data_IF_659615361749
#
_entry.id   IF_659615361749
#
_cell.length_a   1.000
_cell.length_b   1.000
_cell.length_c   1.000
_cell.angle_alpha   90.00
_cell.angle_beta   90.00
_cell.angle_gamma   90.00
#
_symmetry.space_group_name_H-M   'P 1'
#
loop_
_entity.id
_entity.type
_entity.pdbx_description
1 polymer ?
#
# COMPACT_ATOMS: atom_id res chain seq x y z
N UNK A 1 56.97 9.41 -37.88
CA UNK A 1 57.00 8.99 -36.10
C UNK A 1 55.63 8.73 -35.41
N UNK A 2 55.64 7.70 -34.88
CA UNK A 2 54.72 7.20 -34.35
C UNK A 2 54.64 6.77 -33.22
N UNK A 3 55.00 7.33 -32.25
CA UNK A 3 54.78 7.27 -30.41
C UNK A 3 53.26 7.24 -29.97
N UNK A 4 53.35 6.52 -29.17
CA UNK A 4 52.58 5.93 -27.82
C UNK A 4 51.40 6.33 -27.50
N UNK A 5 50.45 5.41 -27.94
CA UNK A 5 48.86 5.45 -27.20
C UNK A 5 49.03 4.27 -26.31
N UNK A 6 49.70 3.29 -26.17
CA UNK A 6 49.79 1.89 -25.58
C UNK A 6 49.99 1.56 -24.23
N UNK A 7 50.16 2.67 -23.70
CA UNK A 7 50.83 2.65 -22.18
C UNK A 7 49.73 3.18 -21.94
N UNK A 8 48.96 4.22 -21.95
CA UNK A 8 47.90 4.16 -20.73
C UNK A 8 46.61 3.00 -20.82
N UNK A 9 46.58 2.38 -21.76
CA UNK A 9 45.78 1.32 -21.92
C UNK A 9 46.51 0.09 -20.93
N UNK A 10 47.45 -0.37 -20.91
CA UNK A 10 48.11 -1.44 -20.16
C UNK A 10 47.91 -0.98 -18.46
N UNK A 11 48.03 0.18 -18.38
CA UNK A 11 48.47 0.65 -16.93
C UNK A 11 46.82 0.21 -16.82
N UNK A 12 45.44 0.86 -17.42
CA UNK A 12 43.70 0.92 -16.87
C UNK A 12 43.63 -0.98 -16.98
N UNK A 13 44.14 -1.74 -17.62
CA UNK A 13 43.72 -2.69 -17.82
C UNK A 13 44.25 -3.98 -16.27
N UNK A 14 45.41 -3.20 -16.23
CA UNK A 14 46.39 -3.85 -14.80
C UNK A 14 45.23 -3.79 -13.40
N UNK A 15 44.99 -2.35 -13.46
CA UNK A 15 44.24 -1.66 -12.43
C UNK A 15 42.57 -2.44 -12.20
N UNK A 16 42.09 -2.48 -13.47
CA UNK A 16 40.82 -3.38 -14.08
C UNK A 16 40.98 -4.92 -13.24
N UNK A 17 41.87 -5.53 -13.77
CA UNK A 17 42.31 -6.79 -12.98
C UNK A 17 42.68 -6.55 -11.55
N UNK A 18 42.69 -5.82 -10.99
CA UNK A 18 43.52 -6.04 -9.82
C UNK A 18 41.81 -5.76 -9.06
N UNK A 19 41.04 -5.00 -9.38
CA UNK A 19 39.66 -4.56 -8.87
C UNK A 19 39.04 -6.27 -9.04
N UNK A 20 39.10 -6.88 -10.38
CA UNK A 20 38.18 -8.02 -10.41
C UNK A 20 38.84 -8.69 -9.71
N UNK A 21 40.00 -9.14 -9.77
CA UNK A 21 40.91 -10.17 -8.13
C UNK A 21 40.13 -10.05 -7.23
N UNK A 22 40.08 -8.57 -6.69
CA UNK A 22 39.41 -8.25 -5.28
C UNK A 22 37.75 -8.44 -4.86
N UNK A 23 37.45 -8.07 -6.25
CA UNK A 23 35.84 -8.55 -6.20
C UNK A 23 35.66 -9.66 -5.87
N UNK A 24 36.67 -10.58 -6.66
CA UNK A 24 36.14 -12.28 -6.89
C UNK A 24 35.97 -12.67 -5.48
N UNK A 25 37.18 -12.41 -4.63
CA UNK A 25 37.43 -12.66 -3.24
C UNK A 25 36.21 -11.75 -2.03
N UNK A 26 36.14 -11.23 -2.29
CA UNK A 26 34.57 -10.02 -1.77
C UNK A 26 33.38 -11.15 -1.67
N UNK A 27 33.14 -11.49 -3.32
CA UNK A 27 32.26 -12.17 -3.77
C UNK A 27 32.17 -14.01 -3.05
N UNK A 28 33.50 -14.25 -2.84
CA UNK A 28 33.33 -15.53 -2.04
C UNK A 28 33.06 -15.15 -0.24
N UNK A 29 32.70 -14.20 0.07
CA UNK A 29 32.29 -13.92 1.50
C UNK A 29 31.21 -13.36 1.44
N UNK A 30 30.24 -13.55 0.14
CA UNK A 30 28.95 -12.83 0.71
C UNK A 30 27.77 -13.95 0.22
N UNK A 31 27.47 -14.19 1.43
CA UNK A 31 26.03 -14.94 1.13
C UNK A 31 24.94 -15.00 0.35
N UNK A 32 24.77 -15.28 -1.03
CA UNK A 32 23.68 -15.07 -2.07
C UNK A 32 22.28 -16.18 -1.38
N UNK A 33 21.18 -15.34 -0.73
CA UNK A 33 20.18 -16.15 -0.40
C UNK A 33 19.43 -16.13 -1.99
N UNK A 34 18.73 -17.08 -2.18
CA UNK A 34 17.17 -16.87 -3.07
C UNK A 34 15.89 -16.80 -2.67
N UNK A 35 15.03 -16.40 -2.53
CA UNK A 35 13.43 -16.78 -2.01
C UNK A 35 12.99 -17.22 -3.36
N UNK A 36 12.39 -18.56 -3.22
CA UNK A 36 11.66 -18.55 -4.32
C UNK A 36 10.43 -19.09 -4.42
N UNK A 37 8.96 -18.30 -4.15
CA UNK A 37 8.05 -18.58 -3.81
C UNK A 37 6.62 -18.73 -5.47
N UNK A 38 5.63 -19.17 -5.40
CA UNK A 38 4.42 -19.01 -6.48
C UNK A 38 3.68 -18.38 -6.23
N UNK A 39 3.70 -17.82 -4.85
CA UNK A 39 2.70 -17.14 -4.58
C UNK A 39 2.97 -15.49 -4.32
N UNK A 40 1.78 -14.70 -5.02
CA UNK A 40 1.94 -13.31 -4.69
C UNK A 40 1.62 -13.35 -2.82
N UNK A 41 2.24 -12.10 -2.22
CA UNK A 41 1.83 -11.88 -0.72
C UNK A 41 2.59 -13.14 0.13
N UNK A 42 3.55 -13.95 0.04
CA UNK A 42 4.34 -15.03 0.96
C UNK A 42 5.00 -13.73 1.65
N UNK A 43 5.28 -12.36 1.74
CA UNK A 43 6.03 -11.74 2.57
C UNK A 43 7.23 -11.62 2.57
N UNK A 44 7.96 -12.11 0.97
CA UNK A 44 8.98 -11.62 1.32
C UNK A 44 10.00 -10.19 1.24
N UNK A 45 8.88 -9.40 0.84
CA UNK A 45 8.88 -7.84 0.67
C UNK A 45 9.30 -7.83 2.30
N UNK A 46 8.47 -8.25 3.06
CA UNK A 46 8.45 -7.99 4.46
C UNK A 46 9.64 -8.46 5.28
N UNK A 47 10.00 -9.80 4.69
CA UNK A 47 11.19 -10.60 5.30
C UNK A 47 12.73 -9.64 4.95
N UNK A 48 12.52 -8.90 3.58
CA UNK A 48 13.57 -8.16 2.67
C UNK A 48 13.62 -6.65 3.98
N UNK A 49 12.17 -6.55 4.44
CA UNK A 49 12.41 -5.47 5.41
C UNK A 49 12.99 -5.91 6.97
N UNK A 50 12.40 -6.55 7.07
CA UNK A 50 12.80 -6.88 8.61
C UNK A 50 13.86 -6.94 8.56
N UNK A 51 15.37 -7.72 7.48
CA UNK A 51 16.64 -7.76 7.53
C UNK A 51 17.20 -7.20 7.43
N UNK A 52 16.99 -5.88 6.82
CA UNK A 52 17.18 -4.30 6.45
C UNK A 52 17.19 -3.31 7.86
N UNK A 53 16.16 -3.85 8.33
CA UNK A 53 15.96 -2.92 9.85
C UNK A 53 16.76 -3.47 11.12
N UNK A 54 16.88 -4.63 11.42
CA UNK A 54 17.47 -5.58 12.06
C UNK A 54 19.22 -5.60 11.95
N UNK A 55 19.79 -5.12 10.33
CA UNK A 55 21.36 -5.92 9.83
C UNK A 55 21.72 -4.36 9.00
N UNK A 56 20.24 -3.63 8.64
CA UNK A 56 21.01 -2.83 7.93
C UNK A 56 21.13 -1.37 8.38
N UNK A 57 21.04 -0.45 7.45
CA UNK A 57 20.70 1.26 8.02
C UNK A 57 19.74 1.87 8.11
N UNK A 58 18.16 0.69 8.34
CA UNK A 58 17.46 1.28 8.31
C UNK A 58 16.68 1.57 6.72
N UNK A 59 15.97 2.73 6.86
CA UNK A 59 14.99 3.17 5.61
C UNK A 59 15.15 4.76 5.15
N UNK A 60 15.70 5.47 4.67
CA UNK A 60 15.58 6.37 4.20
C UNK A 60 14.51 7.40 4.10
N UNK A 61 14.29 8.91 4.69
CA UNK A 61 13.23 9.38 4.31
C UNK A 61 12.72 9.46 2.96
N UNK A 62 13.42 9.66 1.98
CA UNK A 62 13.00 9.58 0.44
C UNK A 62 12.26 7.65 0.48
N UNK A 63 12.11 7.12 1.20
CA UNK A 63 11.63 5.39 0.63
C UNK A 63 10.62 4.86 1.40
N UNK A 64 10.77 6.10 2.90
CA UNK A 64 9.26 6.45 3.41
C UNK A 64 8.21 6.90 2.91
N UNK A 65 8.39 8.37 1.56
CA UNK A 65 7.88 8.77 0.78
C UNK A 65 6.81 7.95 -0.12
N UNK A 66 7.68 6.97 -0.34
CA UNK A 66 7.45 5.65 -1.60
C UNK A 66 6.50 4.65 -0.78
N UNK A 67 6.65 4.61 0.53
CA UNK A 67 5.90 3.51 1.57
C UNK A 67 4.42 4.26 1.61
N UNK A 68 4.80 5.56 2.27
CA UNK A 68 3.45 5.97 2.27
C UNK A 68 2.46 6.42 1.08
N UNK A 69 2.86 6.59 0.03
CA UNK A 69 2.05 6.29 -1.44
C UNK A 69 1.19 4.69 -1.55
N UNK A 70 1.88 4.24 -1.07
CA UNK A 70 1.50 2.08 -1.30
C UNK A 70 0.56 2.48 0.17
N UNK A 71 0.96 2.71 1.12
CA UNK A 71 -0.05 2.51 3.01
C UNK A 71 -1.22 3.51 2.22
N UNK A 72 -0.99 4.91 1.43
CA UNK A 72 -2.54 4.76 1.17
C UNK A 72 -3.13 4.21 0.00
N UNK A 73 -2.56 4.03 -1.25
CA UNK A 73 -3.28 3.16 -2.35
C UNK A 73 -3.85 1.80 -1.39
N UNK A 74 -2.92 1.39 -0.86
CA UNK A 74 -3.91 -0.05 -0.20
C UNK A 74 -4.90 0.21 0.58
N UNK A 75 -4.78 1.45 1.42
CA UNK A 75 -6.17 2.24 2.85
C UNK A 75 -7.42 1.95 1.54
N UNK A 76 -7.06 3.01 0.97
CA UNK A 76 -8.18 2.85 0.12
C UNK A 76 -9.09 2.04 -1.00
N UNK A 77 -8.02 1.43 -1.29
CA UNK A 77 -8.32 -0.42 -2.36
C UNK A 77 -9.06 -1.18 -1.53
N UNK A 78 -8.53 -1.17 0.50
CA UNK A 78 -9.61 -2.42 1.36
C UNK A 78 -10.62 -1.54 1.58
N UNK A 79 -10.78 -0.19 1.53
CA UNK A 79 -12.27 0.19 2.08
C UNK A 79 -13.06 0.02 0.75
N UNK A 80 -12.65 0.21 -0.10
CA UNK A 80 -13.82 0.20 -1.08
C UNK A 80 -14.10 -1.64 -1.52
N UNK A 81 -13.34 -2.45 -1.17
CA UNK A 81 -13.52 -3.48 -1.41
C UNK A 81 -14.49 -4.04 -0.25
N UNK A 82 -14.06 -3.70 1.18
CA UNK A 82 -15.30 -3.76 2.38
C UNK A 82 -16.01 -3.32 1.97
N UNK A 83 -16.72 -1.66 1.80
CA UNK A 83 -18.04 -1.10 1.02
C UNK A 83 -18.58 -1.90 0.31
N UNK A 84 -17.93 -2.61 -0.76
CA UNK A 84 -18.58 -3.06 -1.92
C UNK A 84 -18.91 -4.62 -1.57
N UNK A 85 -17.95 -5.57 -0.48
CA UNK A 85 -18.61 -6.61 0.08
C UNK A 85 -20.21 -6.44 0.74
N UNK A 86 -20.08 -5.32 1.61
CA UNK A 86 -21.30 -5.00 2.56
C UNK A 86 -22.30 -4.99 1.71
N UNK A 87 -22.21 -4.59 0.49
CA UNK A 87 -23.22 -4.04 -0.22
C UNK A 87 -23.99 -5.02 -1.14
N UNK A 88 -23.40 -6.13 -1.64
CA UNK A 88 -23.40 -7.88 -1.86
C UNK A 88 -23.91 -8.52 -0.81
N UNK A 89 -23.39 -8.48 0.18
CA UNK A 89 -24.02 -9.08 1.71
C UNK A 89 -25.36 -9.13 2.03
N UNK A 90 -25.32 -7.65 1.96
CA UNK A 90 -26.61 -6.40 2.03
C UNK A 90 -27.71 -7.42 1.49
N UNK A 91 -27.29 -7.44 0.36
CA UNK A 91 -28.30 -8.13 -1.22
C UNK A 91 -28.57 -9.30 -0.15
N UNK A 92 -27.48 -10.13 -0.28
CA UNK A 92 -28.05 -11.95 0.50
C UNK A 92 -28.52 -12.11 1.23
N UNK A 93 -28.17 -10.94 2.94
CA UNK A 93 -28.75 -11.62 3.56
C UNK A 93 -29.01 -9.95 4.52
N UNK A 94 -30.19 -10.00 4.47
CA UNK A 94 -31.26 -8.88 4.37
C UNK A 94 -31.77 -9.05 6.49
N UNK A 95 -31.95 -9.81 6.68
CA UNK A 95 -31.84 -10.08 8.03
C UNK A 95 -30.76 -9.64 8.97
N UNK A 96 -29.70 -10.09 8.65
CA UNK A 96 -28.16 -9.70 9.18
C UNK A 96 -28.08 -8.62 9.04
N UNK A 97 -28.24 -8.02 7.98
CA UNK A 97 -27.38 -6.44 7.64
C UNK A 97 -28.53 -5.53 7.26
N UNK A 98 -29.65 -5.57 7.44
CA UNK A 98 -30.99 -5.13 6.86
C UNK A 98 -31.19 -3.78 7.50
N UNK A 99 -30.16 -3.72 8.94
CA UNK A 99 -30.57 -2.52 10.00
C UNK A 99 -29.89 -1.70 10.16
N UNK A 100 -28.50 -1.56 8.74
CA UNK A 100 -27.53 -0.93 8.87
C UNK A 100 -27.98 -0.04 7.81
N UNK A 101 -27.97 1.57 7.92
CA UNK A 101 -28.60 2.51 7.03
C UNK A 101 -26.95 3.21 6.70
N UNK A 102 -25.81 3.07 5.90
CA UNK A 102 -24.76 2.63 5.33
C UNK A 102 -25.01 4.52 4.04
N UNK A 103 -26.03 4.60 4.35
CA UNK A 103 -26.24 6.37 2.92
C UNK A 103 -25.96 7.21 3.69
N UNK A 104 -25.40 7.82 4.58
CA UNK A 104 -24.60 8.57 5.15
C UNK A 104 -22.89 8.69 4.72
N UNK A 105 -22.43 7.89 4.85
CA UNK A 105 -21.39 7.45 4.42
C UNK A 105 -20.92 7.63 2.97
N UNK A 106 -21.60 7.07 2.42
CA UNK A 106 -21.80 6.85 0.93
C UNK A 106 -22.25 8.10 0.30
N UNK A 107 -22.12 9.28 1.32
CA UNK A 107 -22.33 10.71 0.60
C UNK A 107 -20.92 11.66 1.10
N UNK A 108 -20.30 11.30 2.44
CA UNK A 108 -19.39 11.60 2.31
C UNK A 108 -17.88 11.53 1.99
N UNK A 109 -17.89 9.81 1.44
CA UNK A 109 -16.66 9.41 0.57
C UNK A 109 -16.22 10.30 -0.58
N UNK A 110 -17.40 10.42 -1.53
CA UNK A 110 -18.18 10.44 -2.57
C UNK A 110 -18.23 11.75 -3.43
N UNK A 111 -17.67 12.91 -2.87
CA UNK A 111 -17.51 14.07 -4.08
C UNK A 111 -16.57 14.72 -4.01
N UNK A 112 -16.12 15.09 -5.34
CA UNK A 112 -15.44 16.27 -5.68
C UNK A 112 -16.28 17.16 -5.80
N UNK A 113 -15.39 18.43 -5.28
CA UNK A 113 -16.54 19.65 -4.41
C UNK A 113 -17.58 20.12 -6.26
N UNK A 114 -17.59 19.70 -7.23
CA UNK A 114 -18.31 20.20 -8.07
C UNK A 114 -19.63 19.28 -8.12
N UNK A 115 -19.97 17.79 -7.87
CA UNK A 115 -20.58 17.35 -7.87
C UNK A 115 -21.76 17.31 -6.64
N UNK A 116 -21.53 17.88 -5.82
CA UNK A 116 -22.31 18.07 -4.09
C UNK A 116 -24.17 18.77 -4.99
N UNK A 117 -23.86 19.60 -5.82
CA UNK A 117 -24.86 20.02 -6.00
C UNK A 117 -26.17 19.64 -7.34
N UNK A 118 -25.48 18.79 -8.20
CA UNK A 118 -26.22 18.02 -8.60
C UNK A 118 -26.99 16.69 -8.63
N UNK A 119 -26.46 15.86 -7.53
CA UNK A 119 -26.62 14.57 -7.26
C UNK A 119 -28.65 14.87 -6.51
N UNK A 120 -29.23 15.94 -6.19
CA UNK A 120 -30.25 15.70 -6.03
C UNK A 120 -31.30 14.59 -6.40
N UNK A 121 -30.83 14.41 -7.90
CA UNK A 121 -31.70 13.65 -8.35
C UNK A 121 -31.20 12.24 -8.71
N UNK A 122 -31.94 10.89 -8.81
CA UNK A 122 -31.33 9.76 -9.24
C UNK A 122 -30.37 8.86 -8.34
N UNK A 123 -31.16 8.05 -8.20
CA UNK A 123 -30.36 6.19 -8.39
C UNK A 123 -29.15 5.88 -9.16
N UNK A 124 -28.05 6.01 -8.52
CA UNK A 124 -27.23 4.87 -8.78
C UNK A 124 -25.71 4.79 -8.56
N UNK A 125 -25.76 3.92 -7.26
CA UNK A 125 -24.27 4.02 -6.21
C UNK A 125 -23.36 3.05 -6.51
N UNK A 126 -23.64 2.30 -8.05
CA UNK A 126 -22.58 1.51 -7.77
C UNK A 126 -21.58 2.18 -9.25
N UNK A 127 -21.51 3.37 -9.87
CA UNK A 127 -21.03 3.60 -10.90
C UNK A 127 -20.06 4.89 -10.76
N UNK A 128 -19.79 4.66 -9.18
CA UNK A 128 -19.37 5.57 -8.60
C UNK A 128 -17.43 5.09 -8.15
N UNK A 129 -17.52 4.17 -7.51
CA UNK A 129 -16.31 3.45 -7.24
C UNK A 129 -15.19 3.49 -8.31
N UNK A 130 -15.55 3.06 -9.25
CA UNK A 130 -14.50 3.88 -10.78
C UNK A 130 -14.21 5.21 -10.63
N UNK A 131 -14.11 6.03 -9.48
CA UNK A 131 -13.81 7.44 -9.72
C UNK A 131 -12.60 8.15 -8.70
N UNK A 132 -12.77 6.87 -7.98
CA UNK A 132 -11.69 6.93 -6.80
C UNK A 132 -10.14 6.38 -7.23
N UNK A 133 -9.55 7.89 -7.63
CA UNK A 133 -8.22 7.43 -8.10
C UNK A 133 -7.40 6.76 -7.02
N UNK A 134 -7.16 5.11 -6.91
CA UNK A 134 -6.53 4.69 -5.94
C UNK A 134 -4.98 4.84 -5.74
N UNK A 135 -4.69 6.48 -5.99
CA UNK A 135 -3.33 7.08 -5.81
C UNK A 135 -3.84 8.27 -5.06
N UNK A 136 -5.04 8.76 -4.59
CA UNK A 136 -5.44 9.56 -3.93
C UNK A 136 -4.90 9.55 -2.31
N UNK A 137 -4.42 10.62 -2.22
CA UNK A 137 -3.83 11.12 -0.55
C UNK A 137 -4.92 10.85 0.67
N UNK A 138 -4.58 10.06 1.59
CA UNK A 138 -5.59 9.69 2.48
C UNK A 138 -5.55 11.32 3.75
N UNK A 139 -6.37 12.14 2.98
CA UNK A 139 -5.86 13.42 4.16
C UNK A 139 -7.07 13.16 5.36
N UNK A 140 -7.17 14.38 5.89
CA UNK A 140 -7.71 14.33 7.02
C UNK A 140 -9.30 13.84 7.02
N UNK A 141 -9.85 14.61 6.02
CA UNK A 141 -10.88 13.58 5.97
C UNK A 141 -11.46 12.86 5.64
N UNK A 142 -10.80 12.23 4.49
CA UNK A 142 -10.84 10.91 4.15
C UNK A 142 -10.63 9.64 5.53
N UNK A 143 -9.69 10.34 6.09
CA UNK A 143 -9.50 9.37 7.25
C UNK A 143 -10.21 9.15 8.58
N UNK A 144 -11.39 10.35 8.39
CA UNK A 144 -12.20 10.81 9.59
C UNK A 144 -13.57 9.77 9.00
N UNK A 145 -13.54 9.79 7.27
CA UNK A 145 -14.79 9.41 7.01
C UNK A 145 -14.47 7.65 7.51
N UNK A 146 -13.46 7.30 6.91
CA UNK A 146 -12.52 5.64 7.02
C UNK A 146 -13.09 5.39 8.64
N UNK A 147 -12.99 6.12 9.56
CA UNK A 147 -12.96 6.02 10.90
C UNK A 147 -14.27 6.13 11.35
N UNK A 148 -15.12 7.09 10.68
CA UNK A 148 -16.28 7.04 11.12
C UNK A 148 -17.38 5.56 10.40
N UNK A 149 -16.75 5.02 9.36
CA UNK A 149 -17.40 3.44 8.53
C UNK A 149 -16.96 2.61 9.52
N UNK A 150 -15.41 2.40 9.75
CA UNK A 150 -15.19 1.31 10.38
C UNK A 150 -15.39 1.23 12.42
N UNK A 151 -16.37 1.96 12.42
CA UNK A 151 -16.94 2.41 13.92
C UNK A 151 -18.49 1.09 13.57
N UNK A 152 -18.79 1.21 12.65
CA UNK A 152 -20.12 0.90 12.23
C UNK A 152 -19.72 -0.81 12.40
N UNK A 153 -21.02 -1.31 13.34
CA UNK A 153 -20.73 -2.81 13.74
C UNK A 153 -21.60 -3.40 12.29
N UNK A 154 -22.23 -2.96 11.82
CA UNK A 154 -21.91 -3.58 10.04
C UNK A 154 -20.59 -3.67 9.16
N UNK A 155 -19.91 -2.80 9.29
CA UNK A 155 -18.76 -2.81 8.75
C UNK A 155 -17.69 -3.62 9.04
N UNK A 156 -17.55 -3.89 10.73
CA UNK A 156 -16.59 -5.48 11.43
C UNK A 156 -17.45 -6.30 10.91
N UNK A 157 -19.18 -6.80 11.30
CA UNK A 157 -19.57 -8.06 10.70
C UNK A 157 -19.26 -8.09 8.90
N UNK A 158 -19.36 -7.38 8.34
CA UNK A 158 -18.53 -7.73 6.99
C UNK A 158 -17.26 -7.89 6.74
N UNK A 159 -16.54 -8.05 7.89
CA UNK A 159 -14.44 -7.74 7.48
C UNK A 159 -14.27 -9.00 8.26
N UNK A 160 -15.91 -9.59 9.29
CA UNK A 160 -15.43 -11.18 9.63
C UNK A 160 -15.35 -11.73 8.33
N UNK A 161 -16.08 -11.77 6.85
CA UNK A 161 -16.27 -12.18 5.93
C UNK A 161 -14.98 -11.77 5.07
N UNK A 162 -13.81 -11.69 5.73
CA UNK A 162 -12.85 -10.55 4.67
C UNK A 162 -11.97 -11.68 4.15
N UNK A 163 -11.81 -13.22 4.08
CA UNK A 163 -11.75 -14.15 3.37
C UNK A 163 -11.79 -13.71 2.42
N UNK A 164 -13.44 -13.97 2.02
CA UNK A 164 -14.52 -14.26 0.68
C UNK A 164 -14.48 -12.79 -0.15
N UNK A 165 -13.84 -11.72 1.01
CA UNK A 165 -14.10 -10.38 -0.18
C UNK A 165 -12.65 -9.86 -0.33
N UNK A 166 -11.84 -11.08 -0.02
CA UNK A 166 -10.37 -10.94 -0.54
C UNK A 166 -9.77 -9.50 0.33
N UNK A 167 -10.13 -8.78 1.63
CA UNK A 167 -9.18 -8.28 1.89
C UNK A 167 -8.16 -8.59 2.57
N UNK A 168 -6.84 -7.31 2.50
CA UNK A 168 -5.48 -7.86 2.79
C UNK A 168 -5.50 -8.42 4.47
N UNK A 169 -4.84 -9.39 5.21
CA UNK A 169 -4.90 -9.33 6.61
C UNK A 169 -4.22 -8.05 7.18
N UNK A 170 -3.53 -6.73 6.71
CA UNK A 170 -2.89 -5.95 7.37
C UNK A 170 -4.56 -4.89 7.42
N UNK A 171 -5.21 -4.76 6.88
CA UNK A 171 -6.19 -3.94 6.62
C UNK A 171 -6.63 -3.39 7.65
N UNK A 172 -7.16 -4.23 8.62
CA UNK A 172 -7.87 -3.93 10.24
C UNK A 172 -6.78 -2.90 10.83
N UNK A 173 -5.05 -3.52 10.71
CA UNK A 173 -4.63 -2.64 11.71
C UNK A 173 -4.32 -1.17 11.20
N UNK A 174 -4.66 -0.87 9.70
CA UNK A 174 -4.49 0.42 8.58
C UNK A 174 -5.65 1.23 9.68
N UNK A 175 -6.70 0.61 9.21
CA UNK A 175 -8.43 0.86 9.88
C UNK A 175 -8.07 1.58 11.37
N UNK A 176 -7.74 0.67 12.08
CA UNK A 176 -7.49 1.35 13.77
C UNK A 176 -6.88 2.62 13.98
N UNK A 177 -5.57 2.14 12.73
CA UNK A 177 -4.39 3.68 12.94
C UNK A 177 -4.82 4.74 11.87
N UNK A 178 -6.12 4.48 11.04
CA UNK A 178 -6.49 5.80 10.81
C UNK A 178 -6.32 7.26 10.49
N UNK A 179 -6.71 7.39 11.71
CA UNK A 179 -6.60 8.62 12.36
C UNK A 179 -4.94 9.32 12.60
N UNK A 180 -4.27 8.59 12.42
CA UNK A 180 -2.60 8.32 12.77
C UNK A 180 -2.16 8.88 11.27
N UNK A 181 -2.83 8.06 10.20
CA UNK A 181 -2.62 7.65 8.99
C UNK A 181 -2.61 9.24 8.06
N UNK A 182 -4.05 9.35 8.34
CA UNK A 182 -4.62 11.03 8.28
C UNK A 182 -3.73 12.48 8.20
N UNK A 183 -3.03 12.32 9.28
CA UNK A 183 -2.01 13.88 9.87
C UNK A 183 -1.22 13.85 8.61
N UNK A 184 -1.28 15.11 8.31
CA UNK A 184 -0.84 15.99 7.57
C UNK A 184 1.08 15.95 7.57
N UNK A 185 1.46 15.30 8.36
CA UNK A 185 2.65 14.77 8.84
C UNK A 185 3.23 13.46 8.95
N UNK A 186 1.84 12.56 8.45
CA UNK A 186 2.24 11.00 8.55
C UNK A 186 3.71 10.53 7.68
N UNK A 187 4.61 10.04 8.81
CA UNK A 187 5.62 9.15 8.42
C UNK A 187 5.40 7.75 8.41
N UNK A 188 5.32 6.85 8.07
CA UNK A 188 5.27 4.97 8.07
C UNK A 188 6.16 5.29 9.35
N UNK A 189 5.85 3.98 10.11
CA UNK A 189 6.65 3.45 10.73
C UNK A 189 7.29 2.12 10.41
N UNK A 190 8.13 1.54 11.06
CA UNK A 190 9.12 0.11 10.52
C UNK A 190 8.11 -0.82 11.99
N UNK A 191 7.39 -0.46 12.67
CA UNK A 191 6.54 -1.52 13.28
C UNK A 191 5.14 -1.43 12.69
#
# INVERSE_FOLDING_TARGET
MGTCASADDSSKDIEINRELAQDRQNDLRVLKLLFWELVSGSGKSTLFKQLRTLRGDGFEEKEKDGFKIHIWHQIVEQVKRLISGFAELKEKDQTKFGKFEVERIFFFLLLPLELFFFLKKKKKTTKFLEGLETDAEVSKEIADAIATLWKEDAMKATFEERAALKLDDTSEYFFNEIARIGEKNYMPTER
#
